data_IF_191608495320
#
_entry.id   IF_191608495320
#
_cell.length_a   1.000
_cell.length_b   1.000
_cell.length_c   1.000
_cell.angle_alpha   90.00
_cell.angle_beta   90.00
_cell.angle_gamma   90.00
#
_symmetry.space_group_name_H-M   'P 1'
#
loop_
_entity.id
_entity.type
_entity.pdbx_description
1 polymer ?
#
# COMPACT_ATOMS: atom_id res chain seq x y z
N UNK A 1 -67.11 -61.27 55.07
CA UNK A 1 -67.99 -61.81 54.53
C UNK A 1 -67.74 -60.78 52.83
N UNK A 2 -67.81 -62.01 51.89
CA UNK A 2 -68.18 -62.13 50.46
C UNK A 2 -66.78 -61.55 49.57
N UNK A 3 -66.52 -62.33 48.42
CA UNK A 3 -65.60 -62.47 47.20
C UNK A 3 -66.43 -61.66 46.41
N UNK A 4 -65.50 -61.41 45.38
CA UNK A 4 -65.90 -61.41 43.78
C UNK A 4 -64.91 -60.68 43.08
N UNK A 5 -63.71 -61.20 42.37
CA UNK A 5 -63.90 -61.55 41.22
C UNK A 5 -63.62 -60.27 39.98
N UNK A 6 -62.27 -60.80 39.27
CA UNK A 6 -62.18 -60.13 37.63
C UNK A 6 -61.10 -59.68 36.98
N UNK A 7 -60.57 -60.81 36.10
CA UNK A 7 -59.38 -60.04 34.77
C UNK A 7 -58.55 -59.59 34.62
N UNK A 8 -57.39 -59.97 34.48
CA UNK A 8 -56.68 -60.29 32.92
C UNK A 8 -56.24 -59.61 32.77
N UNK A 9 -54.89 -59.59 31.93
CA UNK A 9 -54.13 -60.37 31.11
C UNK A 9 -52.57 -59.87 31.05
N UNK A 10 -52.06 -60.94 30.89
CA UNK A 10 -51.00 -61.66 29.94
C UNK A 10 -49.36 -61.16 30.06
N UNK A 11 -49.05 -61.78 30.68
CA UNK A 11 -47.02 -61.58 30.25
C UNK A 11 -46.77 -62.16 29.35
N UNK A 12 -45.53 -61.27 28.93
CA UNK A 12 -44.11 -61.86 28.47
C UNK A 12 -43.93 -63.49 27.71
N UNK A 13 -42.87 -63.07 26.40
CA UNK A 13 -42.44 -64.60 26.36
C UNK A 13 -40.87 -63.96 25.74
N UNK A 14 -39.86 -64.73 26.36
CA UNK A 14 -38.27 -64.62 26.43
C UNK A 14 -37.79 -65.49 25.91
N UNK A 15 -36.45 -65.46 25.02
CA UNK A 15 -35.51 -66.67 24.78
C UNK A 15 -35.99 -66.95 23.13
N UNK A 16 -35.20 -67.42 22.28
CA UNK A 16 -33.39 -66.72 22.50
C UNK A 16 -33.12 -67.90 21.86
N UNK A 17 -32.30 -68.25 20.50
CA UNK A 17 -31.64 -69.23 20.10
C UNK A 17 -30.41 -68.25 19.01
N UNK A 18 -28.82 -68.23 19.47
CA UNK A 18 -27.77 -68.29 18.90
C UNK A 18 -27.83 -69.09 17.79
N UNK A 19 -26.48 -69.01 16.76
CA UNK A 19 -25.31 -68.27 15.96
C UNK A 19 -25.46 -68.59 14.45
N UNK A 20 -24.41 -67.38 14.41
CA UNK A 20 -23.62 -67.82 12.98
C UNK A 20 -22.89 -66.96 13.46
N UNK A 21 -21.35 -66.69 13.45
CA UNK A 21 -20.17 -66.12 13.06
C UNK A 21 -19.93 -65.95 11.72
N UNK A 22 -19.86 -64.27 11.48
CA UNK A 22 -19.06 -64.14 10.03
C UNK A 22 -18.59 -63.15 10.76
N UNK A 23 -17.34 -62.81 10.96
CA UNK A 23 -16.06 -62.10 11.05
C UNK A 23 -15.44 -61.76 9.83
N UNK A 24 -15.95 -60.33 9.92
CA UNK A 24 -14.77 -59.49 9.00
C UNK A 24 -14.82 -58.84 7.60
N UNK A 25 -15.71 -57.50 7.46
CA UNK A 25 -14.60 -56.41 7.29
C UNK A 25 -15.52 -55.16 8.06
N UNK A 26 -14.26 -54.89 8.96
CA UNK A 26 -14.79 -53.16 9.19
C UNK A 26 -14.02 -52.76 8.48
N UNK A 27 -15.31 -51.94 8.04
CA UNK A 27 -14.74 -51.13 6.73
C UNK A 27 -14.01 -50.13 7.66
N UNK A 28 -12.52 -49.72 7.40
CA UNK A 28 -12.13 -48.49 7.92
C UNK A 28 -13.13 -47.20 7.55
N UNK A 29 -13.45 -47.21 8.89
CA UNK A 29 -14.18 -45.89 8.53
C UNK A 29 -13.23 -44.26 8.56
N UNK A 30 -13.75 -43.82 6.92
CA UNK A 30 -12.63 -43.13 7.42
C UNK A 30 -12.60 -42.09 7.89
N UNK A 31 -11.01 -41.68 8.36
CA UNK A 31 -10.76 -40.63 9.15
C UNK A 31 -10.89 -39.23 8.99
N UNK A 32 -11.49 -38.18 9.70
CA UNK A 32 -11.91 -37.41 9.48
C UNK A 32 -11.44 -36.53 8.94
N UNK A 33 -10.41 -36.28 7.51
CA UNK A 33 -9.53 -35.64 7.00
C UNK A 33 -10.62 -34.58 6.68
N UNK A 34 -10.31 -33.53 7.11
CA UNK A 34 -10.89 -31.90 6.16
C UNK A 34 -11.43 -31.23 7.51
N UNK A 35 -10.78 -30.33 8.25
CA UNK A 35 -12.35 -29.40 8.84
C UNK A 35 -12.94 -28.51 7.75
N UNK A 36 -13.79 -28.73 7.15
CA UNK A 36 -14.78 -27.34 6.21
C UNK A 36 -15.37 -26.40 7.16
N UNK A 37 -14.70 -24.91 6.11
CA UNK A 37 -15.70 -23.72 7.08
C UNK A 37 -16.27 -23.14 5.80
N UNK A 38 -17.57 -22.43 6.26
CA UNK A 38 -17.95 -21.65 4.99
C UNK A 38 -17.08 -19.95 5.86
N UNK A 39 -16.16 -19.43 4.24
CA UNK A 39 -15.80 -18.20 4.14
C UNK A 39 -16.57 -17.83 2.97
N UNK A 40 -16.47 -15.71 3.28
CA UNK A 40 -17.21 -15.08 2.41
C UNK A 40 -16.13 -14.27 1.77
N UNK A 41 -16.27 -14.45 0.32
CA UNK A 41 -15.72 -13.85 -0.66
C UNK A 41 -16.03 -11.93 -0.05
N UNK A 42 -14.82 -11.07 0.06
CA UNK A 42 -14.81 -9.82 0.29
C UNK A 42 -14.75 -8.91 -0.60
N UNK A 43 -13.99 -9.34 -1.74
CA UNK A 43 -13.48 -8.65 -2.66
C UNK A 43 -14.07 -9.43 -4.25
N UNK A 44 -14.23 -8.83 -5.44
CA UNK A 44 -14.30 -9.24 -6.68
C UNK A 44 -13.28 -8.45 -7.30
N UNK A 45 -12.30 -9.11 -8.26
CA UNK A 45 -11.41 -8.17 -9.46
C UNK A 45 -12.54 -7.13 -9.79
N UNK A 46 -11.47 -6.26 -10.65
CA UNK A 46 -12.29 -5.59 -11.61
C UNK A 46 -10.66 -5.91 -12.81
N UNK A 47 -11.73 -6.98 -13.66
CA UNK A 47 -10.91 -7.45 -15.32
C UNK A 47 -11.18 -6.36 -16.15
N UNK A 48 -9.75 -6.14 -16.92
CA UNK A 48 -10.09 -5.73 -18.05
C UNK A 48 -9.23 -7.06 -19.18
N UNK A 49 -9.52 -6.44 -20.36
CA UNK A 49 -8.83 -7.49 -21.37
C UNK A 49 -7.54 -6.64 -21.77
N UNK A 50 -6.58 -7.68 -21.51
CA UNK A 50 -4.87 -7.24 -21.94
C UNK A 50 -5.04 -6.36 -23.24
N UNK A 51 -5.98 -6.09 -24.07
CA UNK A 51 -5.82 -5.02 -25.55
C UNK A 51 -6.61 -3.79 -25.10
N UNK A 52 -7.84 -4.28 -24.38
CA UNK A 52 -8.82 -2.64 -23.63
C UNK A 52 -7.59 -1.98 -22.92
N UNK A 53 -6.53 -2.43 -21.98
CA UNK A 53 -5.73 -2.08 -21.48
C UNK A 53 -4.98 -1.16 -21.17
N UNK A 54 -4.23 -1.65 -23.03
CA UNK A 54 -3.30 -1.27 -23.22
C UNK A 54 -3.58 0.49 -24.49
N UNK A 55 -5.09 0.52 -24.89
CA UNK A 55 -5.30 1.31 -24.94
C UNK A 55 -6.28 2.34 -24.51
N UNK A 56 -6.37 1.89 -23.07
CA UNK A 56 -7.08 2.34 -22.20
C UNK A 56 -6.65 4.08 -21.45
N UNK A 57 -5.20 3.98 -21.55
CA UNK A 57 -4.54 5.04 -21.13
C UNK A 57 -4.14 6.72 -22.22
N UNK A 58 -5.47 7.64 -21.28
CA UNK A 58 -5.89 8.89 -22.32
C UNK A 58 -6.11 9.58 -20.99
N UNK A 59 -5.49 11.02 -21.37
CA UNK A 59 -6.21 12.48 -20.63
C UNK A 59 -7.38 12.65 -21.21
N UNK A 60 -8.33 12.94 -20.08
CA UNK A 60 -9.54 13.48 -20.09
C UNK A 60 -9.91 14.61 -19.47
N UNK A 61 -11.45 15.19 -19.96
CA UNK A 61 -11.33 16.61 -19.06
C UNK A 61 -11.70 15.99 -17.79
N UNK A 62 -11.36 17.08 -16.72
CA UNK A 62 -10.98 17.19 -14.94
C UNK A 62 -12.64 16.25 -14.91
N UNK A 63 -12.31 15.29 -13.20
CA UNK A 63 -13.38 14.79 -13.11
C UNK A 63 -13.36 15.26 -11.27
N UNK A 64 -14.63 14.71 -10.40
CA UNK A 64 -14.52 14.96 -9.52
C UNK A 64 -13.82 13.94 -8.36
N UNK A 65 -13.00 14.24 -7.39
CA UNK A 65 -12.14 13.24 -6.57
C UNK A 65 -13.14 12.48 -5.92
N UNK A 66 -13.32 11.15 -5.69
CA UNK A 66 -13.90 10.08 -4.95
C UNK A 66 -13.26 9.07 -4.04
N UNK A 67 -12.30 8.56 -4.57
CA UNK A 67 -11.57 7.39 -3.72
C UNK A 67 -9.91 7.52 -3.76
N UNK A 68 -9.53 8.78 -3.71
CA UNK A 68 -8.59 9.19 -3.72
C UNK A 68 -7.26 8.78 -2.83
N UNK A 69 -5.87 8.09 -3.22
CA UNK A 69 -4.98 7.34 -2.83
C UNK A 69 -3.76 8.69 -2.48
N UNK A 70 -2.40 8.22 -3.33
CA UNK A 70 -1.24 8.98 -2.96
C UNK A 70 -0.99 10.51 -3.88
N UNK A 71 -0.83 11.05 -2.86
CA UNK A 71 -0.29 12.81 -3.98
C UNK A 71 1.09 12.89 -3.82
N UNK A 72 1.60 13.51 -5.26
CA UNK A 72 2.60 13.72 -5.41
C UNK A 72 2.89 14.96 -6.46
N UNK A 73 3.95 15.89 -6.11
CA UNK A 73 4.15 17.29 -6.22
C UNK A 73 5.32 17.29 -7.41
N UNK A 74 4.97 18.07 -8.19
CA UNK A 74 6.13 18.30 -9.76
C UNK A 74 6.05 19.59 -9.77
N UNK A 75 7.01 20.19 -9.51
CA UNK A 75 7.01 22.06 -9.72
C UNK A 75 5.30 22.50 -9.18
N UNK A 76 5.26 23.25 -10.45
CA UNK A 76 3.72 24.13 -9.89
C UNK A 76 1.95 23.11 -9.98
N UNK A 77 2.72 21.61 -10.12
CA UNK A 77 1.62 20.80 -10.64
C UNK A 77 1.65 19.65 -9.12
N UNK A 78 -0.10 19.69 -8.73
CA UNK A 78 -0.17 18.46 -7.71
C UNK A 78 -0.52 16.99 -8.65
N UNK A 79 -0.47 15.94 -8.17
CA UNK A 79 -0.87 14.81 -8.82
C UNK A 79 -1.69 14.03 -7.46
N UNK A 80 -3.17 13.91 -7.75
CA UNK A 80 -3.68 12.88 -6.89
C UNK A 80 -4.12 11.67 -7.77
N UNK A 81 -3.93 10.81 -7.01
CA UNK A 81 -4.02 9.51 -7.50
C UNK A 81 -5.51 9.21 -6.94
N UNK A 82 -6.47 8.65 -8.06
CA UNK A 82 -8.01 7.72 -8.00
C UNK A 82 -7.83 6.67 -7.72
N UNK A 83 -7.41 5.77 -7.00
CA UNK A 83 -7.36 4.48 -6.84
C UNK A 83 -8.06 3.47 -7.60
N UNK A 84 -7.19 2.88 -8.45
CA UNK A 84 -7.31 2.05 -9.67
C UNK A 84 -7.98 2.40 -10.95
N UNK A 85 -8.33 3.90 -11.04
CA UNK A 85 -9.22 4.65 -12.42
C UNK A 85 -7.94 5.10 -12.80
N UNK A 86 -7.23 5.96 -12.00
CA UNK A 86 -6.17 7.03 -13.11
C UNK A 86 -5.28 8.16 -12.02
N UNK A 87 -5.29 9.23 -12.44
CA UNK A 87 -4.63 10.74 -11.80
C UNK A 87 -4.78 11.67 -11.91
N UNK A 88 -5.93 12.77 -10.91
CA UNK A 88 -6.05 13.88 -11.39
C UNK A 88 -5.08 14.58 -11.09
N UNK A 89 -4.96 15.87 -12.14
CA UNK A 89 -3.59 16.65 -12.56
C UNK A 89 -4.41 18.10 -12.07
N UNK A 90 -3.33 18.97 -11.11
CA UNK A 90 -3.98 19.98 -10.59
C UNK A 90 -2.57 20.92 -10.87
N UNK A 91 -2.95 21.94 -11.71
CA UNK A 91 -2.77 23.60 -11.62
C UNK A 91 -2.39 23.80 -10.49
N UNK A 92 -1.14 23.74 -9.57
CA UNK A 92 -1.48 24.74 -8.09
C UNK A 92 -0.19 25.87 -8.56
N UNK A 93 0.02 26.64 -8.95
CA UNK A 93 1.05 27.82 -9.22
C UNK A 93 0.03 28.70 -8.16
N UNK A 94 -0.74 28.99 -7.93
CA UNK A 94 -1.42 29.94 -6.82
C UNK A 94 -2.08 28.72 -5.58
N UNK A 95 -1.35 28.28 -4.84
CA UNK A 95 -1.94 27.28 -3.91
C UNK A 95 -3.37 27.99 -3.08
N UNK A 96 -4.02 29.18 -3.23
CA UNK A 96 -4.60 29.32 -2.73
C UNK A 96 -5.90 29.33 -3.67
N UNK A 97 -5.83 29.10 -4.89
CA UNK A 97 -6.94 28.81 -6.02
C UNK A 97 -6.26 27.68 -6.85
N UNK A 98 -6.10 26.48 -6.71
CA UNK A 98 -5.76 25.23 -7.02
C UNK A 98 -6.57 24.61 -8.20
N UNK A 99 -6.52 24.60 -9.79
CA UNK A 99 -7.11 24.36 -11.06
C UNK A 99 -6.97 23.09 -11.18
N UNK A 100 -7.88 22.10 -11.52
CA UNK A 100 -8.30 20.69 -11.74
C UNK A 100 -7.76 21.22 -13.60
N UNK A 101 -6.95 20.38 -14.37
CA UNK A 101 -6.45 20.57 -15.21
C UNK A 101 -6.59 19.15 -16.40
N UNK A 102 -6.74 17.99 -15.54
CA UNK A 102 -7.29 16.93 -16.70
C UNK A 102 -7.34 15.98 -15.74
N UNK A 103 -7.99 14.68 -16.00
CA UNK A 103 -7.74 13.65 -15.46
C UNK A 103 -6.92 12.37 -16.43
N UNK A 104 -6.21 11.77 -15.63
CA UNK A 104 -5.59 10.79 -16.52
C UNK A 104 -6.19 9.66 -15.92
N UNK A 105 -6.50 9.37 -17.47
CA UNK A 105 -7.47 7.97 -16.84
C UNK A 105 -6.91 6.67 -17.21
N UNK A 106 -5.70 5.55 -16.12
CA UNK A 106 -5.23 5.14 -15.90
C UNK A 106 -5.76 3.59 -14.97
N UNK A 107 -6.32 2.84 -15.59
CA UNK A 107 -6.91 1.79 -14.75
C UNK A 107 -5.58 0.99 -14.32
N UNK A 108 -6.10 0.37 -13.21
CA UNK A 108 -5.16 -0.02 -11.60
C UNK A 108 -3.90 0.80 -11.47
N UNK A 109 -4.14 2.22 -11.83
CA UNK A 109 -3.38 3.31 -11.15
C UNK A 109 -3.00 3.30 -9.68
N UNK A 110 -1.83 2.80 -8.89
CA UNK A 110 -2.23 3.11 -7.21
C UNK A 110 -0.64 3.78 -7.26
N UNK A 111 0.42 3.89 -7.81
CA UNK A 111 1.40 4.79 -7.99
C UNK A 111 2.11 5.87 -9.14
N UNK A 112 2.39 6.46 -9.13
CA UNK A 112 3.25 7.16 -9.93
C UNK A 112 4.74 8.16 -9.50
N UNK A 113 5.83 8.59 -10.32
CA UNK A 113 6.69 9.49 -10.11
C UNK A 113 6.65 10.48 -11.16
N UNK A 114 7.31 11.43 -11.53
CA UNK A 114 7.59 12.33 -12.19
C UNK A 114 8.71 12.54 -12.71
N UNK A 115 9.44 13.09 -13.84
CA UNK A 115 10.64 13.11 -14.61
C UNK A 115 10.56 13.91 -15.59
N UNK A 116 11.16 15.31 -15.61
CA UNK A 116 11.00 16.15 -16.44
C UNK A 116 9.50 16.46 -16.92
N UNK A 117 9.37 16.40 -18.05
CA UNK A 117 7.67 16.60 -18.49
C UNK A 117 7.23 14.57 -18.66
N UNK A 118 7.69 13.40 -17.65
CA UNK A 118 8.25 12.01 -17.98
C UNK A 118 6.76 11.88 -16.56
N UNK A 119 5.60 11.26 -17.12
CA UNK A 119 5.26 10.81 -15.20
C UNK A 119 5.13 9.35 -15.87
N UNK A 120 5.58 8.74 -14.76
CA UNK A 120 5.45 6.87 -14.74
C UNK A 120 4.77 6.42 -13.98
N UNK A 121 3.52 5.49 -14.40
CA UNK A 121 2.99 5.15 -13.18
C UNK A 121 2.71 3.36 -13.72
N UNK A 122 2.39 2.96 -13.20
CA UNK A 122 1.26 1.37 -12.86
C UNK A 122 0.52 1.67 -13.67
N UNK A 123 -0.01 0.40 -14.49
CA UNK A 123 -1.09 0.37 -15.11
C UNK A 123 -1.90 -1.11 -15.27
N UNK A 124 -2.25 -1.68 -13.95
CA UNK A 124 -2.34 -2.77 -13.80
C UNK A 124 -0.71 -3.31 -13.57
N UNK A 125 -0.32 -4.93 -14.38
CA UNK A 125 0.91 -5.29 -13.79
C UNK A 125 1.87 -4.50 -14.89
N UNK A 126 1.52 -3.04 -15.42
CA UNK A 126 2.20 -2.60 -16.68
C UNK A 126 2.86 -1.07 -16.09
N UNK A 127 4.47 -0.45 -16.53
CA UNK A 127 4.46 0.43 -16.48
C UNK A 127 4.37 1.18 -17.00
N UNK A 128 3.34 2.39 -17.59
CA UNK A 128 3.37 3.44 -18.40
C UNK A 128 3.77 4.82 -18.38
N UNK A 129 4.48 4.95 -19.46
CA UNK A 129 5.20 6.48 -19.66
C UNK A 129 3.78 7.52 -20.65
N UNK A 130 3.97 8.57 -19.66
CA UNK A 130 3.02 9.23 -19.96
C UNK A 130 3.70 11.06 -20.24
N UNK A 131 4.07 11.14 -21.13
CA UNK A 131 3.92 12.47 -21.29
C UNK A 131 2.91 13.59 -21.12
N UNK A 132 3.66 14.89 -20.20
CA UNK A 132 2.77 15.54 -19.97
C UNK A 132 3.27 17.56 -19.81
N UNK A 133 3.84 17.21 -21.15
CA UNK A 133 4.62 18.34 -21.19
C UNK A 133 2.91 19.60 -21.82
N UNK A 134 2.39 19.21 -21.67
CA UNK A 134 0.98 19.61 -21.64
C UNK A 134 0.09 18.77 -20.76
N UNK A 135 -0.20 19.18 -19.69
CA UNK A 135 -0.57 18.03 -18.88
C UNK A 135 -2.58 18.29 -19.17
N UNK A 136 -2.65 19.04 -20.09
CA UNK A 136 -4.42 18.73 -20.50
C UNK A 136 -4.59 17.89 -22.03
N UNK A 137 -3.27 17.30 -22.38
CA UNK A 137 -3.08 17.07 -23.83
C UNK A 137 -1.94 15.75 -23.61
N UNK A 138 -2.03 14.95 -21.98
CA UNK A 138 -1.05 14.67 -21.56
C UNK A 138 -1.45 12.90 -22.46
N UNK A 139 -0.44 12.02 -23.31
CA UNK A 139 -0.39 11.35 -23.59
C UNK A 139 0.75 9.79 -23.54
N UNK A 140 0.42 8.71 -23.42
CA UNK A 140 0.87 7.47 -23.49
C UNK A 140 2.11 7.59 -24.65
N UNK A 141 3.36 7.82 -23.83
CA UNK A 141 4.65 7.72 -25.30
C UNK A 141 5.36 6.01 -24.95
N UNK A 142 5.79 5.31 -23.82
CA UNK A 142 5.91 4.40 -23.21
C UNK A 142 5.14 3.31 -22.65
N UNK A 143 5.75 1.96 -22.50
CA UNK A 143 5.25 1.19 -22.01
C UNK A 143 6.15 -0.13 -21.80
N UNK A 144 6.58 -0.25 -20.30
CA UNK A 144 6.79 -2.05 -20.10
C UNK A 144 5.70 -2.91 -19.58
N UNK A 145 5.59 -3.83 -20.42
CA UNK A 145 4.85 -4.88 -19.99
C UNK A 145 4.77 -5.77 -18.44
N UNK A 146 4.51 -6.23 -17.49
CA UNK A 146 4.32 -6.86 -16.51
C UNK A 146 5.46 -6.44 -16.01
N UNK A 147 5.71 -4.91 -15.87
CA UNK A 147 6.98 -4.49 -15.16
C UNK A 147 6.66 -4.49 -13.39
N UNK A 148 5.33 -4.93 -13.36
CA UNK A 148 4.87 -5.39 -11.44
C UNK A 148 4.15 -6.49 -11.84
N UNK A 149 4.23 -7.49 -10.55
CA UNK A 149 3.20 -8.58 -10.60
C UNK A 149 1.89 -8.07 -10.65
N UNK A 150 1.23 -9.29 -10.44
CA UNK A 150 0.17 -8.74 -10.31
C UNK A 150 -0.96 -7.79 -9.54
N UNK A 151 -1.80 -6.92 -9.34
CA UNK A 151 -2.10 -6.24 -8.50
C UNK A 151 -2.99 -6.98 -6.90
N UNK A 152 -2.43 -6.85 -5.78
CA UNK A 152 -2.62 -7.65 -4.64
C UNK A 152 -4.41 -7.67 -4.33
N UNK A 153 -4.82 -8.45 -3.71
CA UNK A 153 -6.19 -8.09 -3.18
C UNK A 153 -6.09 -7.11 -1.90
N UNK A 154 -6.58 -6.64 -2.13
CA UNK A 154 -6.71 -5.13 -0.63
C UNK A 154 -6.21 -6.18 0.96
N UNK A 155 -7.23 -7.18 1.05
CA UNK A 155 -6.62 -8.01 2.16
C UNK A 155 -6.95 -9.60 1.75
N UNK A 156 -5.77 -10.32 1.85
CA UNK A 156 -6.46 -11.81 1.60
C UNK A 156 -7.37 -12.29 2.11
N UNK A 157 -7.75 -13.01 0.88
CA UNK A 157 -9.21 -13.72 1.35
C UNK A 157 -9.72 -14.81 0.35
N UNK A 158 -10.65 -15.10 -0.13
CA UNK A 158 -11.39 -16.02 -0.45
C UNK A 158 -12.09 -15.14 -1.87
N UNK A 159 -11.65 -16.37 -3.12
CA UNK A 159 -12.23 -15.80 -4.36
C UNK A 159 -13.55 -16.69 -4.71
N UNK A 160 -14.14 -16.24 -5.53
CA UNK A 160 -14.99 -16.72 -6.34
C UNK A 160 -14.84 -17.65 -7.17
N UNK A 161 -15.17 -18.76 -7.20
CA UNK A 161 -14.39 -20.03 -8.15
C UNK A 161 -14.12 -18.84 -9.80
N UNK A 162 -14.94 -18.32 -10.03
CA UNK A 162 -14.90 -17.61 -12.01
C UNK A 162 -13.95 -16.78 -12.02
N UNK A 163 -13.25 -16.08 -10.69
CA UNK A 163 -12.25 -15.06 -10.54
C UNK A 163 -11.27 -15.67 -10.02
N UNK A 164 -10.61 -17.12 -9.95
CA UNK A 164 -9.59 -17.51 -9.81
C UNK A 164 -8.61 -17.49 -10.94
N UNK A 165 -7.13 -17.50 -10.93
CA UNK A 165 -6.38 -16.91 -11.71
C UNK A 165 -6.64 -17.94 -13.27
N UNK A 166 -6.79 -19.25 -12.70
CA UNK A 166 -6.68 -19.96 -14.16
C UNK A 166 -8.37 -20.14 -14.42
N UNK A 167 -9.36 -19.39 -14.02
CA UNK A 167 -10.38 -19.40 -14.57
C UNK A 167 -11.58 -18.44 -15.07
N UNK A 168 -10.24 -17.50 -14.90
CA UNK A 168 -10.51 -15.99 -15.44
C UNK A 168 -10.88 -15.91 -17.31
N UNK A 169 -11.46 -15.08 -17.50
CA UNK A 169 -11.16 -14.74 -19.56
C UNK A 169 -10.08 -14.58 -19.72
N UNK A 170 -9.77 -15.80 -20.62
CA UNK A 170 -8.24 -15.00 -21.08
C UNK A 170 -7.66 -14.04 -21.35
N UNK A 171 -6.34 -13.79 -21.15
CA UNK A 171 -5.56 -12.13 -21.01
C UNK A 171 -6.31 -11.58 -20.41
N UNK A 172 -7.42 -11.65 -19.39
CA UNK A 172 -7.86 -10.82 -17.94
C UNK A 172 -7.01 -10.42 -17.54
N UNK A 173 -6.72 -9.13 -17.27
CA UNK A 173 -5.74 -8.41 -16.36
C UNK A 173 -6.93 -7.67 -14.56
N UNK A 174 -5.94 -8.23 -13.95
CA UNK A 174 -6.75 -7.48 -12.81
C UNK A 174 -6.31 -5.95 -12.65
N UNK A 175 -7.14 -5.07 -12.86
CA UNK A 175 -6.79 -3.37 -13.05
C UNK A 175 -7.73 -2.48 -11.38
N UNK A 176 -7.67 -3.63 -10.35
CA UNK A 176 -7.97 -3.40 -9.08
C UNK A 176 -9.08 -4.01 -8.93
N UNK A 177 -10.08 -3.65 -7.68
CA UNK A 177 -10.67 -4.79 -6.39
C UNK A 177 -11.72 -3.69 -5.75
N UNK A 178 -12.75 -4.23 -6.06
CA UNK A 178 -14.47 -3.75 -5.64
C UNK A 178 -14.53 -4.57 -4.24
N UNK A 179 -14.51 -3.98 -3.29
CA UNK A 179 -15.04 -4.51 -2.23
C UNK A 179 -16.70 -4.84 -2.11
N UNK A 180 -17.00 -5.89 -1.98
CA UNK A 180 -18.21 -6.32 -1.74
C UNK A 180 -19.12 -5.98 -0.52
N UNK A 181 -20.40 -6.09 -0.85
CA UNK A 181 -21.35 -5.39 0.50
C UNK A 181 -22.00 -6.38 1.07
N UNK A 182 -22.22 -6.50 2.36
CA UNK A 182 -22.97 -7.71 2.83
C UNK A 182 -24.01 -8.62 2.10
N UNK A 183 -24.83 -7.87 1.42
CA UNK A 183 -25.69 -8.71 0.45
C UNK A 183 -25.16 -9.49 -1.23
N UNK A 184 -23.68 -9.20 -0.92
CA UNK A 184 -23.69 -9.05 -2.28
C UNK A 184 -21.93 -10.59 -1.89
N UNK A 185 -21.69 -10.20 -0.76
CA UNK A 185 -20.87 -11.35 -0.24
C UNK A 185 -21.55 -12.90 -0.46
N UNK A 186 -20.30 -14.13 -1.09
CA UNK A 186 -20.75 -15.20 -1.64
C UNK A 186 -20.50 -15.98 -0.61
N UNK A 187 -20.86 -17.15 0.46
CA UNK A 187 -20.11 -18.19 1.12
C UNK A 187 -19.74 -19.29 -0.10
N UNK A 188 -18.43 -19.97 0.70
CA UNK A 188 -17.95 -20.95 0.18
C UNK A 188 -16.91 -21.62 0.97
N UNK A 189 -17.00 -23.46 0.81
CA UNK A 189 -15.90 -24.22 1.21
C UNK A 189 -15.01 -24.09 1.49
N UNK A 190 -13.85 -23.99 2.28
CA UNK A 190 -12.35 -24.13 2.50
C UNK A 190 -12.17 -25.44 3.05
N UNK A 191 -11.64 -26.05 2.25
CA UNK A 191 -11.00 -27.27 3.07
C UNK A 191 -8.75 -27.19 3.45
N UNK A 192 -8.65 -27.14 4.45
CA UNK A 192 -7.53 -27.01 4.76
C UNK A 192 -6.62 -28.04 4.94
N UNK A 193 -5.36 -28.45 3.77
CA UNK A 193 -4.49 -29.38 3.95
C UNK A 193 -3.60 -29.01 5.61
N UNK A 194 -2.68 -29.82 6.55
CA UNK A 194 -2.14 -29.62 7.36
C UNK A 194 -0.78 -29.74 6.87
N UNK A 195 -0.04 -28.82 6.96
CA UNK A 195 1.27 -28.40 7.00
C UNK A 195 1.81 -27.18 6.35
N UNK A 196 3.10 -26.10 7.40
CA UNK A 196 2.99 -25.56 6.85
C UNK A 196 4.75 -25.23 6.60
N UNK A 197 5.12 -24.54 5.42
CA UNK A 197 6.40 -23.88 4.82
C UNK A 197 6.98 -22.95 5.05
N UNK A 198 8.11 -22.41 5.83
CA UNK A 198 9.19 -21.00 5.27
C UNK A 198 10.21 -21.07 4.86
N UNK A 199 10.07 -20.08 3.72
CA UNK A 199 12.07 -19.99 2.90
C UNK A 199 12.41 -18.67 3.17
N UNK A 200 13.85 -18.40 3.30
CA UNK A 200 14.92 -17.59 3.34
C UNK A 200 16.47 -17.79 2.46
N UNK A 201 16.48 -17.31 1.67
CA UNK A 201 18.18 -17.05 1.89
C UNK A 201 18.89 -15.62 1.13
N UNK A 202 20.21 -15.70 1.20
CA UNK A 202 21.16 -14.31 1.03
C UNK A 202 22.16 -13.75 -0.23
N UNK A 203 22.44 -12.84 0.02
CA UNK A 203 23.12 -11.73 -1.12
C UNK A 203 24.86 -12.46 -1.23
N UNK A 204 25.63 -11.87 -1.88
CA UNK A 204 26.34 -10.35 -1.89
C UNK A 204 26.85 -9.90 -3.46
N UNK A 205 27.25 -8.08 -3.27
CA UNK A 205 28.44 -7.17 -4.02
C UNK A 205 28.76 -7.18 -5.04
N UNK A 206 29.23 -5.92 -6.09
CA UNK A 206 29.78 -4.31 -5.24
C UNK A 206 29.81 -3.55 -6.07
N UNK A 207 29.63 -2.03 -6.12
CA UNK A 207 30.13 -0.92 -6.92
C UNK A 207 29.45 -0.32 -8.48
N UNK A 208 29.48 1.16 -8.55
CA UNK A 208 29.56 2.31 -7.72
C UNK A 208 28.61 3.68 -8.61
N UNK A 209 28.29 4.91 -8.21
CA UNK A 209 28.49 6.11 -9.04
C UNK A 209 26.90 7.53 -8.76
N UNK A 210 27.09 8.70 -7.85
CA UNK A 210 25.92 8.93 -7.09
C UNK A 210 24.83 9.60 -8.01
N UNK A 211 23.15 10.42 -7.57
CA UNK A 211 22.43 11.06 -8.36
C UNK A 211 22.36 12.33 -8.17
N UNK A 212 21.32 13.02 -9.22
CA UNK A 212 20.98 13.99 -9.55
C UNK A 212 19.82 15.24 -9.24
N UNK A 213 19.36 16.62 -9.29
CA UNK A 213 18.19 17.11 -9.15
C UNK A 213 17.03 17.42 -10.13
N UNK A 214 16.65 16.19 -10.68
CA UNK A 214 15.60 16.47 -11.59
C UNK A 214 14.68 15.63 -11.42
N UNK A 215 14.19 15.71 -10.32
CA UNK A 215 12.88 14.28 -9.94
C UNK A 215 11.71 14.87 -9.09
N UNK A 216 10.10 14.88 -9.04
CA UNK A 216 9.71 15.59 -8.08
C UNK A 216 9.35 14.59 -6.95
N UNK A 217 8.51 15.10 -5.99
CA UNK A 217 8.24 14.87 -4.68
C UNK A 217 6.91 14.09 -4.28
N UNK A 218 6.78 12.75 -3.56
CA UNK A 218 5.71 11.62 -2.94
C UNK A 218 5.61 12.50 -1.95
N UNK A 219 4.44 12.15 -1.39
CA UNK A 219 3.92 11.70 -0.01
C UNK A 219 4.51 10.33 0.89
N UNK A 220 4.70 10.51 1.84
CA UNK A 220 5.38 9.57 2.96
C UNK A 220 4.93 7.99 2.50
N UNK A 221 3.51 7.92 1.66
CA UNK A 221 3.20 6.33 1.08
C UNK A 221 3.71 5.92 0.01
N UNK A 222 4.64 6.40 -0.80
CA UNK A 222 5.02 6.87 -2.09
C UNK A 222 5.59 5.04 -1.87
N UNK A 223 5.64 4.57 -3.12
CA UNK A 223 6.20 3.79 -3.51
C UNK A 223 7.06 3.67 -4.66
N UNK A 224 7.16 4.95 -5.49
CA UNK A 224 8.10 4.77 -6.67
C UNK A 224 9.15 6.12 -6.28
N UNK A 225 10.15 5.94 -6.54
CA UNK A 225 10.99 7.34 -6.13
C UNK A 225 12.05 7.45 -7.73
N UNK A 226 12.53 8.44 -8.09
CA UNK A 226 13.39 8.46 -9.11
C UNK A 226 14.54 9.49 -8.63
N UNK A 227 15.53 8.86 -8.77
CA UNK A 227 16.97 9.76 -8.71
C UNK A 227 17.80 9.72 -9.50
N UNK A 228 18.07 10.69 -10.10
CA UNK A 228 18.89 11.16 -11.01
C UNK A 228 17.89 10.42 -12.38
N UNK A 229 18.58 9.32 -13.35
CA UNK A 229 18.54 8.82 -14.71
C UNK A 229 17.75 7.13 -14.12
N UNK A 230 17.13 6.67 -12.92
CA UNK A 230 16.88 5.69 -12.43
C UNK A 230 15.51 5.93 -11.88
N UNK A 231 14.34 5.25 -12.29
CA UNK A 231 13.20 4.72 -11.04
C UNK A 231 13.58 3.46 -10.64
N UNK A 232 13.11 3.97 -8.88
CA UNK A 232 13.37 2.85 -8.13
C UNK A 232 11.30 2.64 -7.79
N UNK A 233 11.27 1.48 -7.67
CA UNK A 233 9.87 1.00 -7.15
C UNK A 233 9.94 0.19 -6.60
N UNK A 234 9.12 0.01 -5.11
CA UNK A 234 8.81 -0.98 -4.33
C UNK A 234 7.41 -2.00 -4.39
N UNK A 235 7.68 -2.89 -4.11
CA UNK A 235 6.27 -3.81 -3.34
C UNK A 235 6.72 -4.35 -2.23
N UNK A 236 5.36 -5.36 -1.84
CA UNK A 236 5.62 -6.32 -0.42
C UNK A 236 6.71 -7.39 -0.69
N UNK A 237 7.77 -7.56 -1.85
CA UNK A 237 8.55 -8.54 -2.04
C UNK A 237 9.48 -8.09 -2.71
N UNK A 238 9.60 -7.08 -3.29
CA UNK A 238 10.98 -6.31 -4.30
C UNK A 238 11.34 -5.00 -3.85
N UNK A 239 12.49 -4.60 -4.38
CA UNK A 239 13.06 -3.06 -5.11
C UNK A 239 13.50 -3.41 -6.22
N UNK A 240 12.34 -2.91 -7.05
CA UNK A 240 12.85 -2.76 -9.18
C UNK A 240 13.26 -2.10 -9.25
N UNK A 241 14.42 -1.63 -10.18
CA UNK A 241 15.25 -0.77 -11.10
C UNK A 241 14.50 -0.19 -12.24
N UNK A 242 14.47 0.80 -13.04
CA UNK A 242 14.38 0.81 -13.96
C UNK A 242 15.20 1.81 -14.69
N UNK A 243 16.13 1.60 -15.77
CA UNK A 243 16.87 2.46 -16.49
C UNK A 243 15.72 4.03 -16.88
N UNK A 244 16.30 4.75 -17.14
CA UNK A 244 15.68 6.50 -17.24
C UNK A 244 16.66 6.82 -18.56
N UNK A 245 17.94 6.31 -19.09
CA UNK A 245 18.94 6.68 -19.75
C UNK A 245 17.60 7.68 -21.37
N UNK A 246 16.88 6.37 -21.84
CA UNK A 246 15.60 6.95 -22.71
C UNK A 246 14.36 7.16 -21.66
N UNK A 247 14.11 8.26 -21.46
CA UNK A 247 12.97 8.68 -20.22
C UNK A 247 11.72 8.16 -20.89
N UNK A 248 11.36 8.14 -22.03
CA UNK A 248 10.22 7.44 -22.44
C UNK A 248 10.01 5.87 -22.70
N UNK A 249 10.99 5.65 -22.66
CA UNK A 249 11.20 4.45 -22.98
C UNK A 249 12.28 3.56 -21.96
N UNK A 250 11.55 2.90 -20.98
CA UNK A 250 12.36 2.69 -20.03
C UNK A 250 12.50 1.15 -20.15
N UNK A 251 13.93 0.89 -19.02
CA UNK A 251 13.92 -0.67 -19.40
C UNK A 251 14.04 -1.14 -17.92
N UNK A 252 13.18 -2.16 -17.72
CA UNK A 252 13.64 -3.23 -16.81
C UNK A 252 15.18 -3.47 -16.18
N UNK A 253 15.52 -2.71 -15.13
CA UNK A 253 17.00 -3.57 -14.71
C UNK A 253 16.50 -4.25 -13.47
N UNK A 254 17.59 -4.27 -12.38
CA UNK A 254 17.12 -4.89 -11.41
C UNK A 254 16.57 -5.49 -10.34
N UNK A 255 15.46 -6.69 -10.27
CA UNK A 255 14.92 -7.11 -9.07
C UNK A 255 15.29 -7.55 -8.16
N UNK A 256 15.37 -6.87 -6.96
CA UNK A 256 15.95 -7.05 -5.55
C UNK A 256 14.83 -7.78 -4.47
N UNK A 257 15.13 -8.87 -3.86
CA UNK A 257 14.15 -9.67 -3.35
C UNK A 257 14.06 -8.83 -2.04
N UNK A 258 12.95 -8.07 -1.25
CA UNK A 258 13.14 -7.65 -0.28
C UNK A 258 12.35 -9.37 0.76
N UNK A 259 12.89 -8.92 2.07
CA UNK A 259 12.20 -10.13 3.06
C UNK A 259 11.38 -9.85 3.09
N UNK A 260 10.66 -8.77 3.54
CA UNK A 260 9.10 -8.31 4.45
C UNK A 260 8.39 -6.83 3.82
N UNK A 261 7.21 -7.19 3.15
CA UNK A 261 6.60 -6.10 2.81
C UNK A 261 7.39 -4.15 2.69
N UNK A 262 7.98 -3.95 1.95
CA UNK A 262 8.07 -2.86 1.87
C UNK A 262 7.00 -1.91 1.05
N UNK A 263 6.33 -1.12 1.78
CA UNK A 263 5.33 -0.26 1.80
C UNK A 263 5.50 1.28 1.11
N UNK A 264 6.57 1.70 1.27
CA UNK A 264 6.95 3.13 1.01
C UNK A 264 8.57 3.12 0.61
N UNK A 265 8.65 4.12 0.14
CA UNK A 265 10.29 4.52 -0.54
C UNK A 265 10.13 5.90 -0.34
N UNK A 266 11.52 6.33 0.82
CA UNK A 266 12.02 7.77 0.93
C UNK A 266 13.20 7.37 0.26
N UNK A 267 13.40 8.45 -1.11
CA UNK A 267 14.76 8.95 -1.08
C UNK A 267 15.49 10.23 -0.53
N UNK A 268 16.54 10.15 0.44
CA UNK A 268 17.64 11.39 0.26
C UNK A 268 18.94 11.10 0.10
N UNK A 269 19.66 12.26 -0.22
CA UNK A 269 20.90 12.11 -1.07
C UNK A 269 20.71 10.89 -1.83
N UNK A 270 21.86 9.87 -1.87
CA UNK A 270 21.89 9.26 -2.44
C UNK A 270 21.30 7.45 -2.00
N UNK A 271 20.45 8.05 -0.73
CA UNK A 271 20.06 6.42 0.40
C UNK A 271 18.26 6.66 -0.18
N UNK A 272 18.08 5.37 -0.29
CA UNK A 272 16.58 4.54 -0.49
C UNK A 272 16.29 4.26 1.15
N UNK A 273 14.96 5.00 1.85
CA UNK A 273 15.08 4.46 3.24
C UNK A 273 13.24 3.81 2.79
N UNK A 274 13.21 2.65 2.66
CA UNK A 274 12.34 1.74 2.49
C UNK A 274 11.54 0.96 3.74
N UNK A 275 10.51 1.49 4.27
CA UNK A 275 9.54 1.32 5.07
C UNK A 275 8.80 -0.02 4.89
N UNK A 276 8.82 -0.67 5.95
CA UNK A 276 8.69 -2.07 5.84
C UNK A 276 7.90 -2.16 6.82
N UNK A 277 6.45 -3.99 6.89
CA UNK A 277 6.09 -4.03 8.29
C UNK A 277 6.87 -4.26 9.22
N UNK A 278 8.55 -4.85 9.33
CA UNK A 278 9.02 -5.17 10.40
C UNK A 278 10.19 -4.64 10.65
N UNK A 279 10.81 -2.78 9.65
CA UNK A 279 11.80 -2.36 9.81
C UNK A 279 11.98 -1.39 8.93
N UNK A 280 12.44 -0.43 8.53
CA UNK A 280 13.04 0.48 8.15
C UNK A 280 14.39 -0.23 6.99
N UNK A 281 14.48 -0.87 5.85
CA UNK A 281 15.88 -0.75 5.41
C UNK A 281 16.40 0.94 4.97
N UNK A 282 17.78 0.92 4.56
CA UNK A 282 18.65 1.77 4.51
C UNK A 282 19.51 0.94 3.21
N UNK A 283 19.03 1.52 1.81
CA UNK A 283 19.76 1.27 0.60
C UNK A 283 20.76 2.35 0.09
N UNK A 284 21.61 2.05 -0.19
CA UNK A 284 22.77 2.85 -0.60
C UNK A 284 22.54 2.77 -2.59
N UNK A 285 22.07 3.58 -3.20
CA UNK A 285 21.89 3.76 -4.89
C UNK A 285 23.30 4.65 -5.32
N UNK A 286 24.05 4.75 -4.86
CA UNK A 286 25.63 5.51 -5.63
C UNK A 286 25.22 4.61 -6.82
N UNK A 287 25.29 3.16 -6.87
CA UNK A 287 25.47 2.88 -8.32
C UNK A 287 23.88 2.16 -8.59
N UNK A 288 23.56 3.39 -9.39
CA UNK A 288 21.77 3.30 -9.19
C UNK A 288 20.90 2.32 -9.90
N UNK A 289 21.81 1.33 -10.85
CA UNK A 289 22.02 -0.21 -11.13
C UNK A 289 21.67 -1.49 -10.29
N UNK A 290 22.57 -0.75 -9.27
CA UNK A 290 22.85 -2.07 -8.16
C UNK A 290 23.13 -1.52 -6.35
N UNK A 291 21.93 -1.11 -6.39
CA UNK A 291 21.37 -0.90 -5.18
C UNK A 291 21.56 -1.65 -4.04
N UNK A 292 22.17 -1.00 -2.90
CA UNK A 292 23.06 -2.40 -1.70
C UNK A 292 22.91 -1.48 -0.93
N UNK A 293 22.35 -2.71 0.25
CA UNK A 293 21.63 -2.41 1.68
C UNK A 293 23.03 -2.30 2.48
N UNK A 294 22.88 -0.74 3.18
CA UNK A 294 23.69 -0.95 4.32
C UNK A 294 22.74 -1.15 5.57
N UNK A 295 21.94 -1.20 5.96
CA UNK A 295 21.21 -1.39 7.16
C UNK A 295 20.22 -1.85 7.13
N UNK A 296 19.86 -2.70 7.75
CA UNK A 296 18.18 -2.69 8.26
C UNK A 296 18.09 -2.32 10.05
N UNK A 297 17.40 -1.46 10.10
CA UNK A 297 16.56 -1.07 11.41
C UNK A 297 15.17 -1.70 11.90
N UNK A 298 15.12 -2.41 12.60
CA UNK A 298 14.14 -3.41 13.44
C UNK A 298 13.30 -2.47 14.22
N UNK A 299 12.02 -2.28 14.13
CA UNK A 299 11.05 -1.76 15.19
C UNK A 299 9.77 -3.16 14.83
N UNK A 300 8.75 -2.60 15.73
CA UNK A 300 7.70 -3.42 16.11
C UNK A 300 6.98 -3.77 14.73
N UNK A 301 6.30 -5.19 14.33
CA UNK A 301 5.77 -5.10 13.51
C UNK A 301 4.50 -3.97 13.07
N UNK A 302 4.31 -3.42 12.13
CA UNK A 302 3.31 -2.19 11.89
C UNK A 302 3.20 -1.74 10.48
N UNK A 303 2.36 -0.82 10.22
CA UNK A 303 2.53 -0.24 8.51
C UNK A 303 3.70 1.38 9.07
N UNK A 304 4.45 1.43 7.71
CA UNK A 304 5.81 1.93 8.35
C UNK A 304 6.01 3.36 7.36
N UNK A 305 5.51 4.34 7.67
CA UNK A 305 5.93 5.57 6.15
C UNK A 305 7.11 5.77 7.30
N UNK A 306 8.03 5.79 6.23
CA UNK A 306 9.69 6.79 6.86
C UNK A 306 9.53 8.01 5.96
N UNK A 307 10.01 9.45 6.58
CA UNK A 307 10.41 10.31 5.75
C UNK A 307 11.61 10.85 7.03
N UNK A 308 12.74 11.31 5.52
CA UNK A 308 13.80 11.85 6.53
C UNK A 308 14.18 13.54 6.39
N UNK A 309 14.55 13.84 7.31
CA UNK A 309 15.17 15.39 7.11
C UNK A 309 16.53 15.28 7.67
N UNK A 310 17.84 15.15 7.02
CA UNK A 310 18.76 15.64 7.77
C UNK A 310 19.65 14.69 8.35
N UNK A 311 19.58 14.17 9.37
CA UNK A 311 20.30 13.26 10.49
C UNK A 311 18.96 12.24 11.06
N UNK A 312 18.06 13.36 10.75
CA UNK A 312 16.83 12.01 11.40
C UNK A 312 15.91 11.41 10.45
N UNK A 313 15.47 10.22 10.56
CA UNK A 313 14.32 9.32 10.05
C UNK A 313 13.17 9.59 11.18
N UNK A 314 11.98 9.93 10.45
CA UNK A 314 10.81 9.78 11.41
C UNK A 314 9.74 8.32 11.11
N UNK A 315 9.22 8.02 11.54
CA UNK A 315 8.62 6.52 11.55
C UNK A 315 7.50 6.58 12.48
N UNK A 316 6.50 6.32 12.15
CA UNK A 316 5.04 5.85 11.90
C UNK A 316 4.74 4.63 12.58
N UNK A 317 4.55 4.20 13.75
CA UNK A 317 4.03 2.67 14.02
C UNK A 317 2.58 2.72 14.62
N UNK A 318 1.71 2.28 14.24
CA UNK A 318 0.32 2.07 14.33
C UNK A 318 -0.07 0.71 14.68
N UNK A 319 -0.85 0.37 15.84
CA UNK A 319 -1.77 -0.73 15.73
C UNK A 319 -3.07 -0.53 15.18
N UNK A 320 -3.62 -2.03 14.70
CA UNK A 320 -5.02 -2.29 14.79
C UNK A 320 -5.45 -2.47 13.06
N UNK A 321 -4.27 -2.79 12.28
CA UNK A 321 -4.16 -2.96 10.68
C UNK A 321 -3.75 -4.35 10.17
N UNK A 322 -4.34 -4.85 8.87
CA UNK A 322 -4.03 -5.95 8.30
C UNK A 322 -2.26 -6.16 8.20
N UNK A 323 -1.35 -5.19 8.10
CA UNK A 323 0.01 -5.01 7.98
C UNK A 323 0.55 -5.54 9.37
N UNK A 324 -0.16 -5.58 10.22
CA UNK A 324 0.54 -5.84 11.62
C UNK A 324 -0.54 -5.14 13.05
N UNK A 325 -0.34 -5.36 14.37
CA UNK A 325 -0.75 -5.20 15.39
C UNK A 325 0.41 -5.06 16.68
N UNK A 326 1.56 -4.04 16.44
CA UNK A 326 2.32 -3.99 17.29
C UNK A 326 1.62 -3.70 18.39
N UNK A 327 2.45 -3.23 19.72
CA UNK A 327 1.91 -3.04 21.12
C UNK A 327 1.50 -1.79 21.45
N UNK A 328 1.91 -1.01 20.53
CA UNK A 328 1.71 0.67 20.94
C UNK A 328 1.90 1.72 19.03
N UNK A 329 0.40 2.73 19.42
CA UNK A 329 1.04 3.85 18.83
C UNK A 329 1.61 4.41 18.69
N UNK A 330 3.07 5.10 18.00
CA UNK A 330 4.09 5.77 18.21
C UNK A 330 4.62 6.48 17.63
N UNK A 331 5.13 7.70 17.63
CA UNK A 331 6.25 8.13 16.13
C UNK A 331 7.81 8.03 17.04
N UNK A 332 8.38 6.79 16.24
CA UNK A 332 9.98 7.01 16.51
C UNK A 332 11.00 7.78 15.81
N UNK A 333 11.50 8.50 16.04
CA UNK A 333 12.70 8.89 15.77
C UNK A 333 13.95 8.41 15.82
N UNK A 334 14.88 8.33 14.76
CA UNK A 334 15.79 7.65 14.47
C UNK A 334 16.88 8.47 14.31
N UNK A 335 18.21 7.79 14.48
CA UNK A 335 19.17 8.63 14.52
C UNK A 335 20.09 8.12 13.46
N UNK A 336 20.36 8.45 12.49
CA UNK A 336 21.19 8.30 11.27
C UNK A 336 22.78 9.01 11.80
N UNK A 337 23.05 8.95 12.46
CA UNK A 337 24.31 9.30 12.52
C UNK A 337 25.10 8.43 11.74
N UNK A 338 25.36 7.05 12.13
CA UNK A 338 25.91 6.23 11.02
C UNK A 338 24.76 5.28 10.55
N UNK A 339 24.39 5.34 9.55
CA UNK A 339 23.54 4.86 8.70
C UNK A 339 23.88 3.31 8.57
N UNK A 340 25.15 2.68 8.58
CA UNK A 340 25.08 1.25 8.90
C UNK A 340 25.20 0.37 10.17
N UNK A 341 24.26 2.11 11.33
CA UNK A 341 24.12 1.45 12.80
C UNK A 341 22.93 2.08 13.07
N UNK A 342 21.84 2.39 12.31
CA UNK A 342 20.87 2.84 13.17
C UNK A 342 20.59 3.02 14.26
N UNK A 343 20.49 4.11 15.15
CA UNK A 343 19.63 3.55 16.98
C UNK A 343 18.38 4.16 16.67
N UNK A 344 17.49 4.11 17.99
CA UNK A 344 16.30 4.99 18.46
C UNK A 344 17.15 5.93 19.23
N UNK A 345 16.63 7.14 18.90
CA UNK A 345 16.64 8.33 19.17
C UNK A 345 16.01 8.47 20.70
N UNK A 346 14.59 8.69 20.11
CA UNK A 346 13.49 9.12 20.82
C UNK A 346 12.05 7.95 20.26
N UNK A 347 11.13 7.80 21.27
CA UNK A 347 9.46 7.50 20.88
C UNK A 347 8.79 8.46 21.50
N UNK A 348 7.88 8.58 20.81
CA UNK A 348 6.55 9.54 21.45
C UNK A 348 5.35 8.66 21.38
N UNK A 349 4.40 8.50 22.21
CA UNK A 349 3.27 8.35 22.15
C UNK A 349 2.18 9.26 21.62
N UNK A 350 1.64 7.88 20.13
CA UNK A 350 0.93 8.45 19.27
C UNK A 350 -0.58 8.33 19.42
N UNK A 351 -1.87 8.48 18.78
CA UNK A 351 -3.16 8.08 18.94
C UNK A 351 -3.75 7.31 17.85
N UNK A 352 -3.05 7.37 16.70
CA UNK A 352 -3.52 6.77 15.77
C UNK A 352 -2.84 6.86 14.19
N UNK A 353 -1.14 7.11 14.35
CA UNK A 353 -0.26 7.37 13.53
C UNK A 353 -0.21 7.16 12.35
N UNK A 354 0.02 7.67 11.15
CA UNK A 354 -0.08 7.59 9.73
C UNK A 354 0.75 8.38 8.41
N UNK A 355 0.46 8.61 7.51
CA UNK A 355 1.37 9.43 6.56
C UNK A 355 2.22 10.59 7.53
N UNK A 356 3.23 11.12 7.17
CA UNK A 356 4.35 11.94 7.47
C UNK A 356 5.18 12.36 6.67
N UNK A 357 5.51 14.35 7.34
CA UNK A 357 5.88 15.09 6.14
C UNK A 357 7.17 16.16 7.25
N UNK A 358 8.48 15.68 6.26
CA UNK A 358 9.31 16.41 7.36
C UNK A 358 10.02 17.41 6.06
N UNK A 359 10.16 18.39 6.45
CA UNK A 359 11.45 19.29 6.13
C UNK A 359 11.58 20.38 6.56
N UNK A 360 12.72 21.38 6.53
CA UNK A 360 12.78 23.00 7.22
C UNK A 360 13.11 22.43 8.72
N UNK A 361 13.49 21.92 9.42
CA UNK A 361 12.66 21.56 10.78
C UNK A 361 11.70 21.61 11.49
N UNK A 362 10.76 21.12 10.75
CA UNK A 362 9.38 20.82 10.96
C UNK A 362 9.15 19.20 10.66
N UNK A 363 8.07 18.74 11.06
CA UNK A 363 7.47 17.86 10.89
C UNK A 363 6.22 17.51 11.29
N UNK A 364 5.55 17.24 10.24
CA UNK A 364 4.14 16.77 10.39
C UNK A 364 3.49 15.71 10.51
N UNK A 365 2.81 14.97 11.38
CA UNK A 365 2.06 13.98 11.67
C UNK A 365 0.74 13.68 11.61
N UNK A 366 0.25 12.92 10.49
CA UNK A 366 -0.98 12.27 10.64
C UNK A 366 -1.46 11.35 11.29
N UNK A 367 -2.24 12.21 12.34
CA UNK A 367 -3.03 10.73 13.57
C UNK A 367 -3.90 10.80 14.30
N UNK A 368 -4.68 11.52 15.18
CA UNK A 368 -5.68 11.85 15.57
C UNK A 368 -6.40 13.33 14.82
N UNK A 369 -6.20 13.67 13.71
CA UNK A 369 -5.94 14.61 12.86
C UNK A 369 -4.49 15.03 12.34
N UNK A 370 -3.89 16.39 12.30
CA UNK A 370 -2.55 16.62 11.82
C UNK A 370 -1.75 17.27 12.95
N UNK A 371 -0.66 16.57 13.02
CA UNK A 371 -0.09 16.98 14.45
C UNK A 371 1.31 17.78 14.09
N UNK A 372 1.74 18.80 14.46
CA UNK A 372 2.53 19.59 13.68
C UNK A 372 4.22 19.39 14.83
N UNK A 373 5.41 19.67 14.96
CA UNK A 373 6.29 19.48 15.69
C UNK A 373 7.34 20.57 15.22
N UNK A 374 8.06 20.91 15.76
CA UNK A 374 9.81 21.77 15.85
C UNK A 374 10.68 20.77 15.56
N UNK A 375 11.26 20.12 14.94
CA UNK A 375 12.54 19.31 15.15
C UNK A 375 13.93 19.95 14.60
N UNK A 376 13.95 21.46 15.19
CA UNK A 376 15.63 21.84 15.37
C UNK A 376 16.65 21.97 16.82
N UNK A 377 15.14 20.63 17.39
CA UNK A 377 16.09 20.50 18.52
C UNK A 377 16.31 18.73 18.91
N UNK A 378 15.95 18.54 17.23
CA UNK A 378 16.23 16.58 17.34
C UNK A 378 16.64 16.17 17.98
N UNK A 379 17.10 14.67 18.46
CA UNK A 379 15.92 14.13 18.72
C UNK A 379 14.62 14.82 19.58
N UNK A 380 14.86 15.71 20.44
CA UNK A 380 13.60 16.55 21.18
C UNK A 380 12.77 17.00 20.53
N UNK A 381 11.49 16.82 19.90
CA UNK A 381 10.58 17.53 19.46
C UNK A 381 9.71 18.25 20.01
N UNK A 382 9.46 19.70 19.38
CA UNK A 382 8.38 20.58 20.40
C UNK A 382 7.45 20.37 19.54
N UNK A 383 6.06 20.09 20.09
CA UNK A 383 4.77 20.30 19.65
C UNK A 383 4.48 21.67 19.53
N UNK A 384 4.47 21.99 18.34
CA UNK A 384 3.29 23.28 17.54
C UNK A 384 1.58 23.00 17.96
N UNK A 385 1.44 22.38 16.83
CA UNK A 385 -0.26 22.67 16.66
C UNK A 385 -0.68 21.58 16.48
N UNK A 386 -2.12 20.90 16.90
CA UNK A 386 -3.00 19.81 16.65
C UNK A 386 -4.04 20.42 16.05
N UNK A 387 -4.67 19.91 14.55
CA UNK A 387 -5.76 20.34 14.40
C UNK A 387 -6.77 19.13 13.95
N UNK A 388 -7.53 18.69 14.38
CA UNK A 388 -8.91 18.07 14.30
C UNK A 388 -9.44 17.63 13.08
N UNK A 389 -8.76 18.05 11.69
CA UNK A 389 -9.05 17.66 10.76
C UNK A 389 -8.15 16.59 10.14
N UNK A 390 -8.92 15.54 9.77
CA UNK A 390 -8.55 13.49 9.38
C UNK A 390 -7.52 13.88 8.36
N UNK A 391 -6.53 13.96 7.94
CA UNK A 391 -5.15 13.63 7.18
C UNK A 391 -4.75 12.86 7.10
N UNK A 392 -4.57 12.08 5.97
CA UNK A 392 -3.68 10.55 5.73
C UNK A 392 -2.46 10.77 5.66
N UNK A 393 -2.07 11.65 4.49
CA UNK A 393 -0.78 11.59 3.91
C UNK A 393 -0.58 13.41 3.71
N UNK A 394 0.75 13.67 3.62
CA UNK A 394 1.30 15.50 3.74
C UNK A 394 2.36 15.50 2.31
N UNK A 395 3.12 16.77 1.96
CA UNK A 395 3.79 16.90 1.77
C UNK A 395 3.85 18.34 1.83
N UNK A 396 5.35 18.78 2.32
CA UNK A 396 5.61 20.02 2.69
C UNK A 396 6.12 20.94 1.63
N UNK A 397 6.50 21.67 1.33
CA UNK A 397 7.19 22.36 0.03
C UNK A 397 7.14 23.49 0.72
N UNK A 398 8.17 23.89 1.17
CA UNK A 398 8.47 25.26 1.72
C UNK A 398 7.50 25.79 2.17
N UNK A 399 6.85 26.99 2.22
CA UNK A 399 5.47 27.67 2.79
C UNK A 399 4.71 27.02 3.06
N UNK A 400 4.73 25.97 2.26
CA UNK A 400 2.97 25.62 1.91
C UNK A 400 3.19 23.99 2.47
N UNK A 401 2.07 23.65 2.49
CA UNK A 401 1.72 21.95 3.13
C UNK A 401 0.57 21.73 2.21
N UNK A 402 0.74 20.04 1.34
CA UNK A 402 -0.29 19.62 0.97
C UNK A 402 -0.90 18.20 2.19
N UNK A 403 -2.07 18.52 2.03
CA UNK A 403 -2.45 17.46 2.44
C UNK A 403 -3.49 16.92 2.15
N UNK A 404 -3.64 15.74 2.04
CA UNK A 404 -4.55 14.66 1.54
C UNK A 404 -5.57 13.81 2.75
N UNK A 405 -6.59 14.02 2.73
CA UNK A 405 -7.78 13.32 3.97
C UNK A 405 -8.64 12.85 3.09
N UNK A 406 -10.04 12.27 4.40
CA UNK A 406 -11.21 11.96 3.31
C UNK A 406 -11.87 13.15 2.94
N UNK A 407 -11.65 14.13 3.82
CA UNK A 407 -12.73 15.59 2.92
C UNK A 407 -12.20 16.27 1.28
N UNK A 408 -10.77 15.60 1.14
CA UNK A 408 -10.16 15.89 -0.42
C UNK A 408 -8.49 16.52 0.29
N UNK A 409 -8.19 17.52 -0.79
CA UNK A 409 -6.96 18.00 -0.64
C UNK A 409 -6.83 19.07 -0.42
N UNK A 410 -6.07 19.50 1.22
CA UNK A 410 -6.03 20.43 1.26
C UNK A 410 -4.65 21.42 1.40
N UNK A 411 -4.63 22.73 1.52
CA UNK A 411 -3.67 23.23 1.35
C UNK A 411 -3.44 24.11 2.32
N UNK A 412 -2.09 24.13 3.25
CA UNK A 412 -1.86 25.10 4.36
C UNK A 412 -0.74 26.00 3.75
N UNK A 413 -0.78 27.25 4.14
CA UNK A 413 0.06 27.92 4.40
C UNK A 413 1.33 27.96 5.60
N UNK A 414 2.84 28.28 5.21
CA UNK A 414 3.24 28.06 6.56
C UNK A 414 3.76 29.24 7.29
N UNK A 415 3.31 29.21 8.55
CA UNK A 415 3.52 31.47 8.76
C UNK A 415 4.12 30.71 10.24
N UNK A 416 5.16 30.83 10.57
CA UNK A 416 5.79 30.94 11.73
C UNK A 416 5.66 29.29 12.17
N UNK A 417 5.17 29.48 13.57
CA UNK A 417 4.82 28.10 14.14
C UNK A 417 3.36 27.75 13.69
N UNK A 418 2.58 28.52 12.52
CA UNK A 418 1.19 28.19 12.61
C UNK A 418 1.28 27.63 11.04
N UNK A 419 -0.04 26.77 10.75
CA UNK A 419 -0.76 26.78 9.67
C UNK A 419 -1.93 27.46 9.70
N UNK A 420 -2.03 27.71 8.59
CA UNK A 420 -3.32 28.51 8.21
C UNK A 420 -3.78 27.93 6.68
N UNK A 421 -4.74 27.06 6.81
CA UNK A 421 -5.33 26.67 5.56
C UNK A 421 -6.12 27.76 4.72
N UNK A 422 -5.59 27.34 2.91
CA UNK A 422 -5.52 28.62 1.90
C UNK A 422 -6.37 28.07 1.14
N UNK A 423 -6.83 26.39 0.72
CA UNK A 423 -7.39 26.26 0.32
C UNK A 423 -7.88 24.30 0.41
N UNK A 424 -8.97 24.40 -0.48
CA UNK A 424 -9.49 22.66 -0.36
C UNK A 424 -10.28 22.26 -1.49
N UNK A 425 -9.68 21.55 -2.20
CA UNK A 425 -10.54 20.77 -3.48
C UNK A 425 -10.90 19.16 -2.61
N UNK A 426 -12.40 19.29 -2.82
CA UNK A 426 -13.19 18.68 -2.00
C UNK A 426 -13.21 16.79 -2.63
N UNK A 427 -13.43 15.62 -2.06
CA UNK A 427 -13.70 14.81 -2.71
C UNK A 427 -15.22 15.03 -2.43
N UNK A 428 -15.68 14.45 -3.66
CA UNK A 428 -17.06 14.48 -3.60
C UNK A 428 -17.73 13.23 -3.40
N UNK A 429 -18.73 12.67 -2.51
CA UNK A 429 -19.26 11.53 -2.08
C UNK A 429 -19.82 10.53 -3.57
N UNK A 430 -19.52 9.23 -3.55
CA UNK A 430 -19.89 8.59 -4.41
C UNK A 430 -21.36 8.26 -4.10
N UNK A 431 -22.25 8.80 -5.35
CA UNK A 431 -23.82 8.55 -4.79
C UNK A 431 -24.43 7.25 -4.99
#
# INVERSE_FOLDING_TARGET
MNRLLLRSSSWALLLGLLTLLACTRQESDPQPTTNSYLVYASYRPLLLARATLESSVAAVAPQAMHNTGKIYLRGAYVFVNEKYEGIHVIDNRDPTNPRPVSFLRIPGNVDLAVRGNLLYADNGPDLVVIDISDPAQARPTGRVRNAFRELPMPQPGPLEEAYQPGKRPANAVVVGWRKLAASEVIPYRVTYPTGIYFYSTASPNTSSAAPSADAGKGGSLARFAIMGQTLYTVDESSLRVFDLQNPAAPVAGKELALGFGAETIFPQDHYLFLGTQSGMYIYDVATPTAPQRVAFYQHMISCDPVVVDGRYAYVTLRTGRTCGGGIANVLEVIDLTTLSKPTLAHSYPMTNPGGLGAENNRLYVCDDGLKTFDTSQAPALTPLQHFATTITDVIPNGDYLLAIGPGGLYQYRVAGPSLQQVSLLPISPTL
#
